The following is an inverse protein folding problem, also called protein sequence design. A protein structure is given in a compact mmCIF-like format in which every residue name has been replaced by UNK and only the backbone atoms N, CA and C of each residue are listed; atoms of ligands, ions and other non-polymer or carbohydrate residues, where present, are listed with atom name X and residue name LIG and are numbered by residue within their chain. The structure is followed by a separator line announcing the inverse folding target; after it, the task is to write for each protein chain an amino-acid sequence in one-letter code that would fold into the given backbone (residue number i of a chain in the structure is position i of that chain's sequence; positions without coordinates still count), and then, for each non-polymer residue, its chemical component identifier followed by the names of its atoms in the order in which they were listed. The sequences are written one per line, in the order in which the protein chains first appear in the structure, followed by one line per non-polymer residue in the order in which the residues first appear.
data_IF_558104302006
#
_entry.id   IF_558104302006
#
_cell.length_a   1.000
_cell.length_b   1.000
_cell.length_c   1.000
_cell.angle_alpha   90.00
_cell.angle_beta   90.00
_cell.angle_gamma   90.00
#
_symmetry.space_group_name_H-M   'P 1'
#
loop_
_entity.id
_entity.type
_entity.pdbx_description
1 polymer ?
2 non-polymer ?
3 non-polymer ?
4 water ?
#
# COMPACT_ATOMS: atom_id res chain seq x y z
N UNK A 7 10.73 19.42 17.58
CA UNK A 7 10.53 18.05 18.05
C UNK A 7 11.37 17.02 17.24
N UNK A 8 11.03 15.71 17.38
CA UNK A 8 11.70 14.60 16.70
C UNK A 8 11.50 14.60 15.18
N UNK A 9 10.38 15.10 14.68
CA UNK A 9 10.21 15.17 13.23
C UNK A 9 10.97 16.30 12.57
N UNK A 10 11.11 17.42 13.25
CA UNK A 10 11.95 18.53 12.77
C UNK A 10 13.40 18.03 12.60
N UNK A 11 13.87 17.26 13.59
CA UNK A 11 15.20 16.65 13.58
C UNK A 11 15.36 15.60 12.49
N UNK A 12 14.33 14.78 12.29
CA UNK A 12 14.32 13.74 11.27
C UNK A 12 14.35 14.37 9.86
N UNK A 13 13.57 15.45 9.66
CA UNK A 13 13.47 16.17 8.38
C UNK A 13 14.83 16.80 7.99
N UNK A 14 15.48 17.50 8.95
CA UNK A 14 16.82 18.07 8.71
C UNK A 14 17.88 16.99 8.43
N UNK A 15 17.77 15.82 9.10
CA UNK A 15 18.67 14.70 8.88
C UNK A 15 18.59 14.21 7.43
N UNK A 16 17.36 13.97 6.93
CA UNK A 16 17.11 13.52 5.54
C UNK A 16 17.59 14.59 4.57
N UNK A 17 17.30 15.89 4.84
CA UNK A 17 17.74 17.00 4.00
C UNK A 17 19.26 17.02 3.85
N UNK A 18 20.01 16.85 4.97
CA UNK A 18 21.47 16.80 5.03
C UNK A 18 22.05 15.72 4.11
N UNK A 19 21.44 14.52 4.12
CA UNK A 19 21.87 13.38 3.30
C UNK A 19 21.60 13.65 1.82
N UNK A 20 20.36 14.09 1.48
CA UNK A 20 19.92 14.37 0.11
C UNK A 20 20.72 15.52 -0.56
N UNK A 21 20.98 16.61 0.21
CA UNK A 21 21.74 17.78 -0.30
C UNK A 21 23.19 17.40 -0.67
N UNK A 22 23.80 16.51 0.12
CA UNK A 22 25.16 15.98 -0.06
C UNK A 22 25.35 15.22 -1.40
N UNK A 23 24.28 14.60 -1.96
CA UNK A 23 24.34 13.85 -3.22
C UNK A 23 24.34 14.75 -4.47
N UNK A 24 23.84 16.00 -4.34
CA UNK A 24 23.75 17.02 -5.40
C UNK A 24 22.92 16.56 -6.60
N UNK A 25 21.83 15.85 -6.29
CA UNK A 25 20.87 15.29 -7.24
C UNK A 25 19.50 15.88 -6.89
N UNK A 26 18.73 16.41 -7.87
CA UNK A 26 17.39 16.94 -7.53
C UNK A 26 16.53 15.92 -6.78
N UNK A 27 15.83 16.37 -5.74
CA UNK A 27 14.97 15.56 -4.87
C UNK A 27 13.98 14.66 -5.62
N UNK A 28 13.35 15.16 -6.69
CA UNK A 28 12.40 14.37 -7.48
C UNK A 28 13.10 13.21 -8.23
N UNK A 29 14.39 13.37 -8.57
CA UNK A 29 15.18 12.31 -9.21
C UNK A 29 15.51 11.23 -8.20
N UNK A 30 15.89 11.62 -6.97
CA UNK A 30 16.21 10.71 -5.86
C UNK A 30 14.98 9.82 -5.63
N UNK A 31 13.79 10.44 -5.46
CA UNK A 31 12.52 9.75 -5.25
C UNK A 31 12.22 8.77 -6.41
N UNK A 32 12.31 9.22 -7.67
CA UNK A 32 12.07 8.37 -8.84
C UNK A 32 13.01 7.16 -8.92
N UNK A 33 14.32 7.40 -8.74
CA UNK A 33 15.33 6.33 -8.78
C UNK A 33 15.12 5.29 -7.69
N UNK A 34 14.80 5.74 -6.44
CA UNK A 34 14.52 4.82 -5.33
C UNK A 34 13.23 4.04 -5.59
N UNK A 35 12.23 4.67 -6.26
CA UNK A 35 10.96 4.01 -6.62
C UNK A 35 11.20 2.87 -7.62
N UNK A 36 12.10 3.09 -8.59
CA UNK A 36 12.47 2.10 -9.62
C UNK A 36 13.18 0.89 -8.98
N UNK A 37 14.14 1.16 -8.08
CA UNK A 37 14.88 0.13 -7.35
C UNK A 37 13.93 -0.71 -6.50
N UNK A 38 12.99 -0.04 -5.77
CA UNK A 38 11.98 -0.71 -4.93
C UNK A 38 11.07 -1.60 -5.77
N UNK A 39 10.60 -1.10 -6.93
CA UNK A 39 9.76 -1.87 -7.87
C UNK A 39 10.46 -3.14 -8.34
N UNK A 40 11.76 -3.04 -8.70
CA UNK A 40 12.58 -4.16 -9.16
C UNK A 40 12.71 -5.24 -8.06
N UNK A 41 13.04 -4.82 -6.82
CA UNK A 41 13.17 -5.72 -5.67
C UNK A 41 11.85 -6.37 -5.29
N UNK A 42 10.73 -5.62 -5.40
CA UNK A 42 9.38 -6.13 -5.11
C UNK A 42 8.97 -7.20 -6.10
N UNK A 43 9.41 -7.10 -7.37
CA UNK A 43 9.11 -8.10 -8.40
C UNK A 43 9.83 -9.41 -8.05
N UNK A 44 11.11 -9.31 -7.60
CA UNK A 44 11.94 -10.46 -7.17
C UNK A 44 11.30 -11.14 -5.94
N UNK A 45 10.86 -10.34 -4.94
CA UNK A 45 10.19 -10.83 -3.73
C UNK A 45 8.88 -11.55 -4.08
N UNK A 46 8.08 -11.00 -5.02
CA UNK A 46 6.83 -11.61 -5.47
C UNK A 46 7.07 -12.98 -6.12
N UNK A 47 8.15 -13.10 -6.92
CA UNK A 47 8.52 -14.37 -7.58
C UNK A 47 8.89 -15.45 -6.54
N UNK A 48 9.64 -15.06 -5.49
CA UNK A 48 10.04 -15.92 -4.37
C UNK A 48 8.80 -16.37 -3.56
N UNK A 49 7.88 -15.44 -3.27
CA UNK A 49 6.64 -15.74 -2.54
C UNK A 49 5.74 -16.68 -3.32
N UNK A 50 5.68 -16.54 -4.66
CA UNK A 50 4.88 -17.39 -5.53
C UNK A 50 5.40 -18.82 -5.59
N UNK A 51 6.74 -19.02 -5.58
CA UNK A 51 7.32 -20.36 -5.56
C UNK A 51 7.12 -21.05 -4.21
N UNK A 52 7.12 -20.25 -3.15
CA UNK A 52 6.87 -20.69 -1.77
C UNK A 52 5.44 -21.14 -1.58
N UNK A 53 4.47 -20.40 -2.15
CA UNK A 53 3.04 -20.73 -2.07
C UNK A 53 2.72 -22.02 -2.86
N UNK A 54 3.37 -22.20 -4.01
CA UNK A 54 3.24 -23.37 -4.88
C UNK A 54 3.78 -24.64 -4.16
N UNK A 55 4.95 -24.50 -3.49
CA UNK A 55 5.60 -25.57 -2.72
C UNK A 55 4.74 -25.97 -1.51
N UNK A 56 4.18 -24.97 -0.79
CA UNK A 56 3.29 -25.16 0.37
C UNK A 56 2.02 -25.93 -0.06
N UNK A 57 1.49 -25.63 -1.25
CA UNK A 57 0.31 -26.30 -1.83
C UNK A 57 0.61 -27.78 -2.11
N UNK A 58 1.79 -28.07 -2.72
CA UNK A 58 2.24 -29.43 -3.03
C UNK A 58 2.46 -30.27 -1.78
N UNK A 59 3.04 -29.66 -0.71
CA UNK A 59 3.29 -30.31 0.59
C UNK A 59 1.98 -30.71 1.26
N UNK A 60 0.92 -29.90 1.11
CA UNK A 60 -0.40 -30.20 1.67
C UNK A 60 -1.03 -31.40 0.98
N UNK A 61 -0.76 -31.56 -0.33
CA UNK A 61 -1.22 -32.67 -1.15
C UNK A 61 -0.49 -33.96 -0.74
N UNK A 62 0.86 -33.91 -0.69
CA UNK A 62 1.72 -35.04 -0.32
C UNK A 62 1.53 -35.53 1.10
N UNK A 63 1.26 -34.61 2.06
CA UNK A 63 1.04 -34.92 3.47
C UNK A 63 -0.21 -34.24 4.00
N UNK B 6 -13.29 12.38 18.07
CA UNK B 6 -13.75 13.72 18.44
C UNK B 6 -12.59 14.61 18.90
N UNK B 7 -12.41 14.81 20.22
CA UNK B 7 -11.32 15.60 20.81
C UNK B 7 -9.97 14.84 20.67
N UNK B 8 -10.04 13.51 20.44
CA UNK B 8 -8.90 12.64 20.21
C UNK B 8 -8.36 12.89 18.80
N UNK B 9 -9.27 13.12 17.84
CA UNK B 9 -8.94 13.35 16.43
C UNK B 9 -8.44 14.79 16.22
N UNK B 10 -9.24 15.80 16.65
CA UNK B 10 -8.91 17.22 16.52
C UNK B 10 -7.65 17.60 17.31
N UNK B 11 -7.46 16.99 18.47
CA UNK B 11 -6.27 17.19 19.31
C UNK B 11 -5.01 16.62 18.68
N UNK B 12 -5.14 15.47 17.99
CA UNK B 12 -4.06 14.81 17.26
C UNK B 12 -3.61 15.69 16.09
N UNK B 13 -4.59 16.19 15.28
CA UNK B 13 -4.36 17.05 14.12
C UNK B 13 -3.67 18.34 14.59
N UNK B 14 -4.19 18.94 15.69
CA UNK B 14 -3.67 20.16 16.32
C UNK B 14 -2.23 19.98 16.77
N UNK B 15 -1.91 18.80 17.33
CA UNK B 15 -0.54 18.48 17.77
C UNK B 15 0.41 18.40 16.58
N UNK B 16 0.05 17.63 15.51
CA UNK B 16 0.88 17.47 14.29
C UNK B 16 1.13 18.85 13.67
N UNK B 17 0.08 19.70 13.60
CA UNK B 17 0.16 21.04 13.04
C UNK B 17 1.18 21.91 13.78
N UNK B 18 1.20 21.84 15.14
CA UNK B 18 2.15 22.58 16.00
C UNK B 18 3.59 22.18 15.72
N UNK B 19 3.85 20.86 15.63
CA UNK B 19 5.16 20.28 15.37
C UNK B 19 5.67 20.69 13.98
N UNK B 20 4.84 20.52 12.94
CA UNK B 20 5.17 20.85 11.54
C UNK B 20 5.48 22.34 11.39
N UNK B 21 4.64 23.22 12.00
CA UNK B 21 4.80 24.68 11.99
C UNK B 21 6.12 25.10 12.61
N UNK B 22 6.54 24.43 13.71
CA UNK B 22 7.79 24.71 14.42
C UNK B 22 9.05 24.40 13.59
N UNK B 23 8.98 23.45 12.63
CA UNK B 23 10.14 23.08 11.78
C UNK B 23 10.49 24.21 10.80
N UNK B 24 9.50 25.06 10.43
CA UNK B 24 9.63 26.15 9.44
C UNK B 24 10.11 25.59 8.08
N UNK B 25 9.61 24.40 7.74
CA UNK B 25 9.86 23.69 6.49
C UNK B 25 8.51 23.49 5.81
N UNK B 26 8.35 23.85 4.51
CA UNK B 26 7.05 23.66 3.86
C UNK B 26 6.58 22.20 3.97
N UNK B 27 5.29 22.00 4.29
CA UNK B 27 4.66 20.69 4.50
C UNK B 27 4.91 19.70 3.36
N UNK B 28 4.89 20.15 2.09
CA UNK B 28 5.17 19.27 0.94
C UNK B 28 6.63 18.78 0.92
N UNK B 29 7.57 19.55 1.49
CA UNK B 29 8.98 19.14 1.60
C UNK B 29 9.12 18.09 2.69
N UNK B 30 8.45 18.29 3.84
CA UNK B 30 8.43 17.34 4.97
C UNK B 30 7.96 15.98 4.43
N UNK B 31 6.81 15.95 3.72
CA UNK B 31 6.22 14.77 3.12
C UNK B 31 7.19 14.08 2.14
N UNK B 32 7.78 14.84 1.20
CA UNK B 32 8.73 14.31 0.21
C UNK B 32 9.98 13.69 0.86
N UNK B 33 10.58 14.41 1.84
CA UNK B 33 11.78 13.93 2.53
C UNK B 33 11.50 12.65 3.33
N UNK B 34 10.35 12.58 4.03
CA UNK B 34 9.96 11.37 4.78
C UNK B 34 9.70 10.20 3.83
N UNK B 35 9.16 10.49 2.64
CA UNK B 35 8.89 9.48 1.61
C UNK B 35 10.18 8.87 1.08
N UNK B 36 11.23 9.71 0.91
CA UNK B 36 12.57 9.29 0.44
C UNK B 36 13.23 8.38 1.47
N UNK B 37 13.18 8.77 2.77
CA UNK B 37 13.72 7.99 3.86
C UNK B 37 13.02 6.62 3.96
N UNK B 38 11.66 6.60 3.87
CA UNK B 38 10.88 5.36 3.89
C UNK B 38 11.25 4.44 2.72
N UNK B 39 11.36 4.99 1.50
CA UNK B 39 11.75 4.25 0.30
C UNK B 39 13.13 3.60 0.47
N UNK B 40 14.10 4.36 1.02
CA UNK B 40 15.46 3.88 1.27
C UNK B 40 15.47 2.70 2.26
N UNK B 41 14.76 2.84 3.40
CA UNK B 41 14.65 1.78 4.41
C UNK B 41 13.92 0.54 3.90
N UNK B 42 12.89 0.73 3.04
CA UNK B 42 12.15 -0.38 2.42
C UNK B 42 13.03 -1.18 1.47
N UNK B 43 13.95 -0.52 0.78
CA UNK B 43 14.89 -1.14 -0.15
C UNK B 43 15.87 -2.02 0.65
N UNK B 44 16.36 -1.51 1.82
CA UNK B 44 17.27 -2.21 2.71
C UNK B 44 16.60 -3.45 3.26
N UNK B 45 15.34 -3.35 3.73
CA UNK B 45 14.55 -4.46 4.26
C UNK B 45 14.36 -5.53 3.19
N UNK B 46 14.04 -5.13 1.94
CA UNK B 46 13.86 -6.07 0.83
C UNK B 46 15.14 -6.85 0.51
N UNK B 47 16.30 -6.17 0.56
CA UNK B 47 17.61 -6.78 0.30
C UNK B 47 17.94 -7.83 1.36
N UNK B 48 17.66 -7.51 2.65
CA UNK B 48 17.88 -8.39 3.81
C UNK B 48 16.98 -9.63 3.69
N UNK B 49 15.67 -9.43 3.35
CA UNK B 49 14.71 -10.53 3.20
C UNK B 49 15.11 -11.47 2.06
N UNK B 50 15.65 -10.91 0.96
CA UNK B 50 16.07 -11.68 -0.20
C UNK B 50 17.30 -12.54 0.07
N UNK B 51 18.26 -12.04 0.88
CA UNK B 51 19.46 -12.81 1.24
C UNK B 51 19.16 -13.93 2.25
N UNK C 7 -27.12 2.34 5.70
CA UNK C 7 -27.10 2.76 7.09
C UNK C 7 -25.69 2.73 7.68
N UNK C 8 -24.91 1.66 7.42
CA UNK C 8 -23.54 1.51 7.94
C UNK C 8 -22.50 2.34 7.22
N UNK C 9 -22.44 2.26 5.86
CA UNK C 9 -21.49 3.02 5.04
C UNK C 9 -21.75 4.53 5.11
N UNK C 10 -23.01 4.95 4.81
CA UNK C 10 -23.42 6.36 4.85
C UNK C 10 -23.34 6.97 6.24
N UNK C 11 -23.64 6.17 7.27
CA UNK C 11 -23.55 6.57 8.67
C UNK C 11 -22.12 6.80 9.09
N UNK C 12 -21.19 5.95 8.60
CA UNK C 12 -19.75 6.04 8.85
C UNK C 12 -19.20 7.35 8.22
N UNK C 13 -19.53 7.61 6.94
CA UNK C 13 -19.12 8.81 6.19
C UNK C 13 -19.64 10.08 6.91
N UNK C 14 -20.93 10.08 7.30
CA UNK C 14 -21.57 11.20 8.02
C UNK C 14 -20.88 11.47 9.38
N UNK C 15 -20.46 10.40 10.07
CA UNK C 15 -19.75 10.51 11.34
C UNK C 15 -18.37 11.15 11.14
N UNK C 16 -17.57 10.67 10.16
CA UNK C 16 -16.23 11.21 9.84
C UNK C 16 -16.36 12.69 9.48
N UNK C 17 -17.39 13.05 8.66
CA UNK C 17 -17.66 14.42 8.24
C UNK C 17 -17.89 15.36 9.44
N UNK C 18 -18.66 14.90 10.46
CA UNK C 18 -18.94 15.65 11.69
C UNK C 18 -17.66 15.93 12.48
N UNK C 19 -16.79 14.90 12.63
CA UNK C 19 -15.52 14.98 13.34
C UNK C 19 -14.56 15.96 12.65
N UNK C 20 -14.39 15.82 11.32
CA UNK C 20 -13.52 16.68 10.50
C UNK C 20 -13.99 18.14 10.54
N UNK C 21 -15.31 18.38 10.40
CA UNK C 21 -15.91 19.72 10.47
C UNK C 21 -15.67 20.40 11.81
N UNK C 22 -15.72 19.63 12.91
CA UNK C 22 -15.48 20.13 14.27
C UNK C 22 -14.05 20.59 14.52
N UNK C 23 -13.06 20.09 13.74
CA UNK C 23 -11.65 20.46 13.87
C UNK C 23 -11.40 21.89 13.36
N UNK C 24 -12.25 22.39 12.44
CA UNK C 24 -12.16 23.71 11.78
C UNK C 24 -10.83 23.87 11.03
N UNK C 25 -10.37 22.76 10.43
CA UNK C 25 -9.14 22.63 9.66
C UNK C 25 -9.53 22.12 8.27
N UNK C 26 -9.03 22.75 7.18
CA UNK C 26 -9.32 22.24 5.83
C UNK C 26 -9.05 20.75 5.68
N UNK C 27 -9.98 20.00 5.07
CA UNK C 27 -9.89 18.54 4.88
C UNK C 27 -8.56 18.07 4.29
N UNK C 28 -8.01 18.78 3.29
CA UNK C 28 -6.72 18.41 2.67
C UNK C 28 -5.53 18.59 3.62
N UNK C 29 -5.67 19.48 4.62
CA UNK C 29 -4.67 19.70 5.65
C UNK C 29 -4.66 18.52 6.62
N UNK C 30 -5.87 18.05 7.05
CA UNK C 30 -6.09 16.89 7.94
C UNK C 30 -5.42 15.70 7.27
N UNK C 31 -5.73 15.44 5.96
CA UNK C 31 -5.13 14.35 5.20
C UNK C 31 -3.59 14.43 5.17
N UNK C 32 -3.01 15.61 4.82
CA UNK C 32 -1.57 15.83 4.75
C UNK C 32 -0.89 15.60 6.11
N UNK C 33 -1.42 16.21 7.19
CA UNK C 33 -0.86 16.07 8.53
C UNK C 33 -0.86 14.62 9.01
N UNK C 34 -1.97 13.87 8.79
CA UNK C 34 -2.06 12.46 9.19
C UNK C 34 -1.09 11.62 8.36
N UNK C 35 -0.89 11.98 7.07
CA UNK C 35 0.05 11.29 6.19
C UNK C 35 1.49 11.46 6.66
N UNK C 36 1.85 12.65 7.17
CA UNK C 36 3.18 12.96 7.69
C UNK C 36 3.45 12.15 8.98
N UNK C 37 2.45 12.10 9.88
CA UNK C 37 2.55 11.33 11.13
C UNK C 37 2.72 9.84 10.82
N UNK C 38 1.94 9.31 9.86
CA UNK C 38 2.02 7.90 9.44
C UNK C 38 3.39 7.58 8.85
N UNK C 39 3.92 8.45 7.97
CA UNK C 39 5.25 8.30 7.35
C UNK C 39 6.35 8.24 8.42
N UNK C 40 6.28 9.12 9.43
CA UNK C 40 7.24 9.17 10.54
C UNK C 40 7.23 7.86 11.34
N UNK C 41 6.03 7.37 11.72
CA UNK C 41 5.85 6.12 12.48
C UNK C 41 6.28 4.90 11.68
N UNK C 42 6.05 4.90 10.34
CA UNK C 42 6.46 3.81 9.45
C UNK C 42 7.97 3.71 9.35
N UNK C 43 8.68 4.87 9.41
CA UNK C 43 10.15 4.91 9.38
C UNK C 43 10.71 4.24 10.67
N UNK C 44 10.08 4.55 11.83
CA UNK C 44 10.44 4.00 13.15
C UNK C 44 10.22 2.47 13.15
N UNK C 45 9.07 2.00 12.63
CA UNK C 45 8.74 0.58 12.52
C UNK C 45 9.73 -0.15 11.62
N UNK C 46 10.12 0.46 10.47
CA UNK C 46 11.10 -0.12 9.55
C UNK C 46 12.47 -0.30 10.21
N UNK C 47 12.89 0.68 11.03
CA UNK C 47 14.16 0.61 11.76
C UNK C 47 14.17 -0.54 12.78
N UNK C 48 13.04 -0.74 13.50
CA UNK C 48 12.82 -1.80 14.49
C UNK C 48 12.83 -3.18 13.78
N UNK C 49 12.16 -3.30 12.64
CA UNK C 49 12.10 -4.53 11.84
C UNK C 49 13.48 -4.92 11.30
N UNK C 50 14.30 -3.92 10.91
CA UNK C 50 15.64 -4.16 10.38
C UNK C 50 16.60 -4.69 11.46
N UNK C 51 16.52 -4.12 12.70
CA UNK C 51 17.36 -4.57 13.81
C UNK C 51 16.92 -5.96 14.28
N UNK C 52 15.61 -6.19 14.25
CA UNK C 52 14.98 -7.45 14.61
C UNK C 52 15.30 -8.58 13.66
N UNK C 53 15.39 -8.30 12.34
CA UNK C 53 15.72 -9.32 11.33
C UNK C 53 17.20 -9.70 11.45
N UNK C 54 18.07 -8.69 11.69
CA UNK C 54 19.52 -8.85 11.83
C UNK C 54 19.84 -9.71 13.06
N UNK C 55 19.20 -9.41 14.21
CA UNK C 55 19.34 -10.12 15.48
C UNK C 55 18.81 -11.54 15.39
N UNK C 56 17.62 -11.73 14.78
CA UNK C 56 16.97 -13.03 14.56
C UNK C 56 17.86 -13.96 13.72
N UNK C 57 18.50 -13.43 12.66
CA UNK C 57 19.41 -14.17 11.78
C UNK C 57 20.66 -14.61 12.55
N UNK C 58 21.23 -13.72 13.40
CA UNK C 58 22.40 -14.00 14.23
C UNK C 58 22.11 -15.08 15.27
N UNK C 59 20.93 -15.02 15.93
CA UNK C 59 20.50 -15.99 16.96
C UNK C 59 20.33 -17.39 16.37
N UNK C 60 19.80 -17.47 15.14
CA UNK C 60 19.61 -18.71 14.39
C UNK C 60 20.96 -19.39 14.14
N UNK C 61 22.00 -18.57 13.89
CA UNK C 61 23.38 -18.98 13.62
C UNK C 61 24.08 -19.47 14.88
N UNK C 62 24.02 -18.67 15.95
CA UNK C 62 24.65 -18.95 17.24
C UNK C 62 24.04 -20.16 17.93
N UNK C 63 22.72 -20.35 17.81
CA UNK C 63 21.99 -21.45 18.46
C UNK C 63 21.11 -22.17 17.44
N UNK C 64 21.74 -22.96 16.57
CA UNK C 64 21.06 -23.72 15.53
C UNK C 64 21.85 -24.92 15.07
N UNK D 7 -21.81 -10.47 -14.49
CA UNK D 7 -22.77 -10.62 -13.39
C UNK D 7 -22.13 -10.39 -12.01
N UNK D 8 -20.87 -10.86 -11.83
CA UNK D 8 -20.12 -10.72 -10.59
C UNK D 8 -19.56 -9.31 -10.43
N UNK D 9 -18.76 -8.87 -11.44
CA UNK D 9 -18.08 -7.57 -11.47
C UNK D 9 -19.08 -6.42 -11.63
N UNK D 10 -19.95 -6.49 -12.66
CA UNK D 10 -20.97 -5.47 -12.95
C UNK D 10 -21.98 -5.30 -11.82
N UNK D 11 -22.36 -6.42 -11.20
CA UNK D 11 -23.28 -6.46 -10.06
C UNK D 11 -22.69 -5.80 -8.83
N UNK D 12 -21.38 -6.02 -8.61
CA UNK D 12 -20.60 -5.44 -7.51
C UNK D 12 -20.54 -3.91 -7.66
N UNK D 13 -20.16 -3.44 -8.87
CA UNK D 13 -20.06 -2.01 -9.21
C UNK D 13 -21.43 -1.33 -9.01
N UNK D 14 -22.51 -1.95 -9.56
CA UNK D 14 -23.88 -1.45 -9.43
C UNK D 14 -24.32 -1.33 -7.98
N UNK D 15 -23.93 -2.32 -7.13
CA UNK D 15 -24.23 -2.32 -5.70
C UNK D 15 -23.54 -1.15 -5.00
N UNK D 16 -22.20 -0.97 -5.21
CA UNK D 16 -21.42 0.13 -4.60
C UNK D 16 -22.01 1.47 -5.02
N UNK D 17 -22.37 1.62 -6.33
CA UNK D 17 -22.99 2.83 -6.87
C UNK D 17 -24.27 3.21 -6.13
N UNK D 18 -25.14 2.21 -5.84
CA UNK D 18 -26.41 2.40 -5.12
C UNK D 18 -26.17 2.92 -3.71
N UNK D 19 -25.21 2.30 -2.98
CA UNK D 19 -24.84 2.66 -1.61
C UNK D 19 -24.28 4.09 -1.55
N UNK D 20 -23.33 4.43 -2.44
CA UNK D 20 -22.70 5.77 -2.52
C UNK D 20 -23.75 6.85 -2.84
N UNK D 21 -24.64 6.59 -3.83
CA UNK D 21 -25.72 7.50 -4.22
C UNK D 21 -26.70 7.79 -3.05
N UNK D 22 -26.97 6.78 -2.23
CA UNK D 22 -27.84 6.87 -1.06
C UNK D 22 -27.21 7.72 0.08
N UNK D 23 -25.88 7.99 0.03
CA UNK D 23 -25.22 8.82 1.03
C UNK D 23 -25.55 10.30 0.84
N UNK D 24 -25.84 10.69 -0.43
CA UNK D 24 -26.16 12.05 -0.92
C UNK D 24 -24.95 12.99 -0.72
N UNK D 25 -23.74 12.41 -0.81
CA UNK D 25 -22.44 13.05 -0.62
C UNK D 25 -21.64 12.81 -1.90
N UNK D 26 -20.98 13.84 -2.49
CA UNK D 26 -20.15 13.59 -3.68
C UNK D 26 -19.13 12.47 -3.45
N UNK D 27 -18.97 11.61 -4.45
CA UNK D 27 -18.08 10.44 -4.45
C UNK D 27 -16.64 10.76 -3.99
N UNK D 28 -16.07 11.89 -4.45
CA UNK D 28 -14.71 12.28 -4.05
C UNK D 28 -14.61 12.63 -2.57
N UNK D 29 -15.73 13.11 -1.95
CA UNK D 29 -15.77 13.40 -0.51
C UNK D 29 -15.81 12.10 0.28
N UNK D 30 -16.61 11.11 -0.19
CA UNK D 30 -16.73 9.78 0.43
C UNK D 30 -15.33 9.18 0.50
N UNK D 31 -14.62 9.15 -0.65
CA UNK D 31 -13.25 8.63 -0.77
C UNK D 31 -12.28 9.35 0.19
N UNK D 32 -12.29 10.70 0.21
CA UNK D 32 -11.41 11.51 1.09
C UNK D 32 -11.67 11.21 2.57
N UNK D 33 -12.94 11.22 2.99
CA UNK D 33 -13.32 10.97 4.38
C UNK D 33 -12.92 9.57 4.85
N UNK D 34 -13.12 8.54 3.99
CA UNK D 34 -12.72 7.15 4.31
C UNK D 34 -11.18 7.04 4.39
N UNK D 35 -10.47 7.81 3.55
CA UNK D 35 -8.99 7.87 3.55
C UNK D 35 -8.46 8.44 4.86
N UNK D 36 -9.13 9.49 5.38
CA UNK D 36 -8.77 10.14 6.64
C UNK D 36 -8.98 9.19 7.83
N UNK D 37 -10.13 8.47 7.85
CA UNK D 37 -10.46 7.49 8.89
C UNK D 37 -9.43 6.36 8.88
N UNK D 38 -9.07 5.85 7.68
CA UNK D 38 -8.07 4.78 7.53
C UNK D 38 -6.70 5.23 8.05
N UNK D 39 -6.26 6.45 7.67
CA UNK D 39 -5.01 7.04 8.11
C UNK D 39 -4.95 7.14 9.64
N UNK D 40 -6.05 7.61 10.27
CA UNK D 40 -6.16 7.75 11.73
C UNK D 40 -6.01 6.41 12.44
N UNK D 41 -6.72 5.36 11.96
CA UNK D 41 -6.66 4.01 12.53
C UNK D 41 -5.29 3.36 12.36
N UNK D 42 -4.65 3.59 11.20
CA UNK D 42 -3.31 3.06 10.92
C UNK D 42 -2.25 3.67 11.84
N UNK D 43 -2.43 4.95 12.20
CA UNK D 43 -1.52 5.67 13.11
C UNK D 43 -1.64 5.05 14.50
N UNK D 44 -2.88 4.76 14.96
CA UNK D 44 -3.17 4.16 16.27
C UNK D 44 -2.51 2.78 16.36
N UNK D 45 -2.70 1.94 15.31
CA UNK D 45 -2.11 0.59 15.23
C UNK D 45 -0.59 0.66 15.30
N UNK D 46 0.04 1.61 14.55
CA UNK D 46 1.49 1.79 14.55
C UNK D 46 2.03 2.17 15.93
N UNK D 47 1.31 3.04 16.66
CA UNK D 47 1.69 3.47 18.01
C UNK D 47 1.68 2.30 18.99
N UNK D 48 0.65 1.43 18.90
CA UNK D 48 0.46 0.23 19.72
C UNK D 48 1.60 -0.77 19.43
N UNK D 49 1.89 -1.02 18.13
CA UNK D 49 2.96 -1.93 17.71
C UNK D 49 4.33 -1.46 18.17
N UNK D 50 4.59 -0.14 18.12
CA UNK D 50 5.86 0.44 18.53
C UNK D 50 6.04 0.46 20.04
N UNK D 51 4.98 0.84 20.78
CA UNK D 51 5.01 0.91 22.24
C UNK D 51 4.29 -0.29 22.91
N UNK D 52 4.61 -1.49 22.42
CA UNK D 52 4.04 -2.74 22.91
C UNK D 52 4.20 -3.88 21.91
N UNK E 9 -0.77 -12.75 -20.53
CA UNK E 9 -0.87 -11.34 -20.17
C UNK E 9 -1.91 -10.63 -21.04
N UNK E 10 -1.77 -10.72 -22.39
CA UNK E 10 -2.67 -10.10 -23.36
C UNK E 10 -4.11 -10.63 -23.26
N UNK E 11 -4.23 -11.93 -23.00
CA UNK E 11 -5.51 -12.62 -22.82
C UNK E 11 -6.24 -12.15 -21.57
N UNK E 12 -5.47 -11.93 -20.48
CA UNK E 12 -5.97 -11.43 -19.20
C UNK E 12 -6.50 -10.01 -19.37
N UNK E 13 -5.71 -9.11 -20.01
CA UNK E 13 -6.07 -7.71 -20.29
C UNK E 13 -7.35 -7.65 -21.15
N UNK E 14 -7.40 -8.45 -22.24
CA UNK E 14 -8.55 -8.56 -23.14
C UNK E 14 -9.81 -9.01 -22.40
N UNK E 15 -9.66 -9.96 -21.46
CA UNK E 15 -10.77 -10.46 -20.64
C UNK E 15 -11.33 -9.35 -19.73
N UNK E 16 -10.44 -8.64 -18.98
CA UNK E 16 -10.84 -7.53 -18.09
C UNK E 16 -11.57 -6.45 -18.89
N UNK E 17 -11.03 -6.11 -20.10
CA UNK E 17 -11.62 -5.11 -20.99
C UNK E 17 -13.05 -5.48 -21.39
N UNK E 18 -13.31 -6.76 -21.70
CA UNK E 18 -14.64 -7.29 -22.07
C UNK E 18 -15.65 -7.12 -20.94
N UNK E 19 -15.24 -7.49 -19.71
CA UNK E 19 -16.05 -7.41 -18.50
C UNK E 19 -16.41 -5.95 -18.18
N UNK E 20 -15.40 -5.05 -18.17
CA UNK E 20 -15.57 -3.62 -17.89
C UNK E 20 -16.50 -2.95 -18.92
N UNK E 21 -16.31 -3.26 -20.23
CA UNK E 21 -17.13 -2.74 -21.32
C UNK E 21 -18.60 -3.16 -21.18
N UNK E 22 -18.85 -4.40 -20.71
CA UNK E 22 -20.19 -4.95 -20.51
C UNK E 22 -20.97 -4.27 -19.37
N UNK E 23 -20.27 -3.63 -18.41
CA UNK E 23 -20.92 -2.94 -17.29
C UNK E 23 -21.57 -1.62 -17.73
N UNK E 24 -21.09 -1.03 -18.86
CA UNK E 24 -21.54 0.25 -19.43
C UNK E 24 -21.40 1.41 -18.44
N UNK E 25 -20.31 1.34 -17.65
CA UNK E 25 -19.92 2.31 -16.63
C UNK E 25 -18.52 2.79 -17.00
N UNK E 26 -18.26 4.12 -17.02
CA UNK E 26 -16.89 4.58 -17.35
C UNK E 26 -15.84 3.94 -16.45
N UNK E 27 -14.72 3.51 -17.05
CA UNK E 27 -13.60 2.84 -16.39
C UNK E 27 -13.10 3.54 -15.11
N UNK E 28 -13.01 4.88 -15.13
CA UNK E 28 -12.58 5.66 -13.97
C UNK E 28 -13.58 5.58 -12.82
N UNK E 29 -14.89 5.38 -13.11
CA UNK E 29 -15.93 5.22 -12.10
C UNK E 29 -15.83 3.84 -11.46
N UNK E 30 -15.57 2.79 -12.28
CA UNK E 30 -15.38 1.40 -11.82
C UNK E 30 -14.24 1.40 -10.80
N UNK E 31 -13.08 1.98 -11.18
CA UNK E 31 -11.88 2.09 -10.35
C UNK E 31 -12.19 2.83 -9.03
N UNK E 32 -12.84 4.00 -9.09
CA UNK E 32 -13.19 4.80 -7.92
C UNK E 32 -14.13 4.05 -6.97
N UNK E 33 -15.19 3.43 -7.50
CA UNK E 33 -16.17 2.68 -6.69
C UNK E 33 -15.53 1.48 -5.99
N UNK E 34 -14.65 0.72 -6.69
CA UNK E 34 -13.94 -0.42 -6.09
C UNK E 34 -12.97 0.07 -5.00
N UNK E 35 -12.35 1.26 -5.20
CA UNK E 35 -11.44 1.86 -4.23
C UNK E 35 -12.17 2.24 -2.95
N UNK E 36 -13.41 2.76 -3.07
CA UNK E 36 -14.27 3.16 -1.93
C UNK E 36 -14.66 1.93 -1.11
N UNK E 37 -15.06 0.84 -1.81
CA UNK E 37 -15.44 -0.43 -1.17
C UNK E 37 -14.25 -1.00 -0.39
N UNK E 38 -13.04 -1.00 -1.03
CA UNK E 38 -11.80 -1.50 -0.41
C UNK E 38 -11.45 -0.68 0.84
N UNK E 39 -11.54 0.66 0.75
CA UNK E 39 -11.27 1.57 1.88
C UNK E 39 -12.19 1.26 3.06
N UNK E 40 -13.50 1.03 2.79
CA UNK E 40 -14.49 0.69 3.82
C UNK E 40 -14.16 -0.62 4.53
N UNK E 41 -13.83 -1.68 3.75
CA UNK E 41 -13.46 -3.00 4.28
C UNK E 41 -12.15 -2.96 5.07
N UNK E 42 -11.17 -2.14 4.61
CA UNK E 42 -9.89 -1.95 5.29
C UNK E 42 -10.05 -1.27 6.64
N UNK E 43 -11.04 -0.36 6.77
CA UNK E 43 -11.35 0.32 8.03
C UNK E 43 -11.91 -0.71 9.04
N UNK E 44 -12.78 -1.63 8.56
CA UNK E 44 -13.36 -2.72 9.37
C UNK E 44 -12.26 -3.67 9.87
N UNK E 45 -11.33 -4.06 8.98
CA UNK E 45 -10.19 -4.92 9.31
C UNK E 45 -9.29 -4.24 10.37
N UNK E 46 -9.03 -2.93 10.22
CA UNK E 46 -8.22 -2.17 11.18
C UNK E 46 -8.86 -2.13 12.56
N UNK E 47 -10.19 -1.99 12.63
CA UNK E 47 -10.94 -1.98 13.90
C UNK E 47 -10.85 -3.33 14.62
N UNK E 48 -10.93 -4.45 13.85
CA UNK E 48 -10.81 -5.83 14.34
C UNK E 48 -9.38 -6.07 14.87
N UNK E 49 -8.34 -5.62 14.12
CA UNK E 49 -6.94 -5.76 14.53
C UNK E 49 -6.63 -4.95 15.79
N UNK E 50 -7.25 -3.77 15.95
CA UNK E 50 -7.07 -2.92 17.13
C UNK E 50 -7.69 -3.53 18.38
N UNK E 51 -8.86 -4.18 18.27
CA UNK E 51 -9.49 -4.86 19.42
C UNK E 51 -8.71 -6.14 19.78
N UNK E 52 -8.07 -6.73 18.76
CA UNK E 52 -7.20 -7.90 18.90
C UNK E 52 -5.91 -7.59 19.62
N UNK E 53 -5.31 -6.41 19.32
CA UNK E 53 -4.07 -5.94 19.96
C UNK E 53 -4.35 -5.54 21.43
N UNK E 54 -5.54 -4.99 21.70
CA UNK E 54 -5.98 -4.60 23.04
C UNK E 54 -6.22 -5.86 23.90
N UNK E 55 -6.81 -6.93 23.30
CA UNK E 55 -7.06 -8.23 23.94
C UNK E 55 -5.72 -8.91 24.28
N UNK E 56 -4.73 -8.89 23.35
CA UNK E 56 -3.38 -9.45 23.52
C UNK E 56 -2.65 -8.76 24.68
N UNK E 57 -2.84 -7.44 24.81
CA UNK E 57 -2.27 -6.60 25.88
C UNK E 57 -2.84 -7.01 27.25
N UNK E 58 -4.18 -7.23 27.33
CA UNK E 58 -4.91 -7.65 28.53
C UNK E 58 -4.50 -9.07 28.96
N UNK E 59 -4.33 -10.00 27.99
CA UNK E 59 -3.92 -11.39 28.24
C UNK E 59 -2.52 -11.46 28.86
N UNK E 60 -1.60 -10.58 28.40
CA UNK E 60 -0.23 -10.44 28.91
C UNK E 60 -0.26 -10.03 30.40
N UNK E 61 -1.22 -9.16 30.76
CA UNK E 61 -1.44 -8.66 32.12
C UNK E 61 -2.02 -9.75 33.03
N UNK E 62 -3.11 -10.40 32.59
CA UNK E 62 -3.81 -11.46 33.31
C UNK E 62 -2.97 -12.71 33.54
N UNK E 63 -2.13 -13.07 32.57
CA UNK E 63 -1.25 -14.24 32.64
C UNK E 63 0.18 -13.91 32.27
N UNK F 8 20.42 -7.76 -16.99
CA UNK F 8 19.43 -8.16 -16.01
C UNK F 8 18.26 -7.18 -15.97
N UNK F 9 18.50 -5.94 -15.51
CA UNK F 9 17.51 -4.86 -15.38
C UNK F 9 16.98 -4.42 -16.75
N UNK F 10 17.90 -4.06 -17.68
CA UNK F 10 17.56 -3.61 -19.03
C UNK F 10 16.87 -4.71 -19.84
N UNK F 11 17.29 -5.96 -19.64
CA UNK F 11 16.72 -7.14 -20.29
C UNK F 11 15.29 -7.39 -19.82
N UNK F 12 15.04 -7.17 -18.51
CA UNK F 12 13.73 -7.32 -17.89
C UNK F 12 12.75 -6.27 -18.47
N UNK F 13 13.18 -4.99 -18.50
CA UNK F 13 12.43 -3.85 -19.02
C UNK F 13 12.08 -4.10 -20.51
N UNK F 14 13.09 -4.51 -21.31
CA UNK F 14 12.93 -4.82 -22.75
C UNK F 14 11.93 -5.94 -22.96
N UNK F 15 11.95 -6.97 -22.07
CA UNK F 15 11.01 -8.09 -22.14
C UNK F 15 9.57 -7.64 -21.87
N UNK F 16 9.33 -6.87 -20.78
CA UNK F 16 8.00 -6.34 -20.45
C UNK F 16 7.48 -5.45 -21.60
N UNK F 17 8.36 -4.61 -22.19
CA UNK F 17 8.02 -3.75 -23.33
C UNK F 17 7.51 -4.55 -24.53
N UNK F 18 8.16 -5.71 -24.83
CA UNK F 18 7.78 -6.61 -25.93
C UNK F 18 6.39 -7.20 -25.70
N UNK F 19 6.11 -7.66 -24.47
CA UNK F 19 4.83 -8.25 -24.07
C UNK F 19 3.69 -7.21 -24.18
N UNK F 20 3.90 -6.00 -23.61
CA UNK F 20 2.93 -4.89 -23.63
C UNK F 20 2.63 -4.46 -25.08
N UNK F 21 3.68 -4.31 -25.92
CA UNK F 21 3.56 -3.93 -27.33
C UNK F 21 2.76 -4.95 -28.14
N UNK F 22 2.92 -6.26 -27.82
CA UNK F 22 2.19 -7.35 -28.49
C UNK F 22 0.70 -7.36 -28.19
N UNK F 23 0.25 -6.75 -27.07
CA UNK F 23 -1.16 -6.68 -26.72
C UNK F 23 -1.94 -5.68 -27.59
N UNK F 24 -1.22 -4.68 -28.19
CA UNK F 24 -1.77 -3.60 -29.03
C UNK F 24 -2.82 -2.77 -28.29
N UNK F 25 -2.58 -2.58 -26.99
CA UNK F 25 -3.42 -1.84 -26.05
C UNK F 25 -2.54 -0.74 -25.44
N UNK F 26 -3.01 0.53 -25.40
CA UNK F 26 -2.18 1.59 -24.78
C UNK F 26 -1.76 1.21 -23.35
N UNK F 27 -0.49 1.47 -23.01
CA UNK F 27 0.13 1.16 -21.72
C UNK F 27 -0.69 1.64 -20.50
N UNK F 28 -1.28 2.84 -20.58
CA UNK F 28 -2.11 3.37 -19.48
C UNK F 28 -3.40 2.58 -19.28
N UNK F 29 -3.92 1.94 -20.35
CA UNK F 29 -5.11 1.09 -20.28
C UNK F 29 -4.76 -0.24 -19.63
N UNK F 30 -3.58 -0.81 -19.97
CA UNK F 30 -3.07 -2.07 -19.39
C UNK F 30 -2.99 -1.87 -17.87
N UNK F 31 -2.34 -0.78 -17.43
CA UNK F 31 -2.16 -0.43 -16.03
C UNK F 31 -3.52 -0.29 -15.31
N UNK F 32 -4.47 0.47 -15.90
CA UNK F 32 -5.82 0.69 -15.34
C UNK F 32 -6.60 -0.62 -15.18
N UNK F 33 -6.62 -1.44 -16.25
CA UNK F 33 -7.34 -2.72 -16.23
C UNK F 33 -6.79 -3.69 -15.18
N UNK F 34 -5.44 -3.78 -15.06
CA UNK F 34 -4.80 -4.64 -14.05
C UNK F 34 -5.09 -4.13 -12.64
N UNK F 35 -5.17 -2.79 -12.47
CA UNK F 35 -5.50 -2.16 -11.19
C UNK F 35 -6.93 -2.51 -10.75
N UNK F 36 -7.87 -2.57 -11.70
CA UNK F 36 -9.29 -2.91 -11.45
C UNK F 36 -9.40 -4.38 -11.01
N UNK F 37 -8.70 -5.29 -11.71
CA UNK F 37 -8.66 -6.71 -11.39
C UNK F 37 -8.09 -6.93 -9.97
N UNK F 38 -6.99 -6.24 -9.63
CA UNK F 38 -6.35 -6.32 -8.32
C UNK F 38 -7.29 -5.82 -7.22
N UNK F 39 -7.97 -4.68 -7.45
CA UNK F 39 -8.94 -4.11 -6.50
C UNK F 39 -10.08 -5.09 -6.22
N UNK F 40 -10.62 -5.74 -7.28
CA UNK F 40 -11.70 -6.73 -7.18
C UNK F 40 -11.28 -7.93 -6.31
N UNK F 41 -10.07 -8.50 -6.56
CA UNK F 41 -9.53 -9.64 -5.82
C UNK F 41 -9.24 -9.28 -4.36
N UNK F 42 -8.75 -8.06 -4.11
CA UNK F 42 -8.46 -7.57 -2.75
C UNK F 42 -9.72 -7.42 -1.93
N UNK F 43 -10.84 -7.04 -2.56
CA UNK F 43 -12.15 -6.89 -1.90
C UNK F 43 -12.63 -8.29 -1.46
N UNK F 44 -12.50 -9.31 -2.35
CA UNK F 44 -12.89 -10.70 -2.08
C UNK F 44 -12.08 -11.25 -0.89
N UNK F 45 -10.74 -11.04 -0.90
CA UNK F 45 -9.84 -11.48 0.17
C UNK F 45 -10.23 -10.83 1.51
N UNK F 46 -10.54 -9.52 1.50
CA UNK F 46 -10.95 -8.79 2.71
C UNK F 46 -12.25 -9.33 3.29
N UNK F 47 -13.21 -9.70 2.43
CA UNK F 47 -14.51 -10.24 2.86
C UNK F 47 -14.34 -11.60 3.54
N UNK F 48 -13.47 -12.47 2.99
CA UNK F 48 -13.16 -13.79 3.54
C UNK F 48 -12.44 -13.65 4.89
N UNK F 49 -11.45 -12.74 4.98
CA UNK F 49 -10.71 -12.48 6.23
C UNK F 49 -11.61 -11.93 7.34
N UNK F 50 -12.56 -11.05 7.01
CA UNK F 50 -13.45 -10.41 7.98
C UNK F 50 -14.45 -11.35 8.62
N UNK F 51 -15.02 -12.30 7.84
CA UNK F 51 -15.93 -13.28 8.43
C UNK F 51 -15.23 -14.37 9.23
N UNK F 52 -14.08 -14.84 8.72
CA UNK F 52 -13.29 -15.88 9.36
C UNK F 52 -12.77 -15.51 10.74
N UNK G 8 25.77 3.50 1.74
CA UNK G 8 25.92 4.87 1.27
C UNK G 8 24.79 5.24 0.31
N UNK G 9 23.92 6.16 0.76
CA UNK G 9 22.73 6.68 0.07
C UNK G 9 23.07 7.22 -1.32
N UNK G 10 24.08 8.13 -1.41
CA UNK G 10 24.53 8.76 -2.66
C UNK G 10 25.06 7.74 -3.66
N UNK G 11 25.77 6.73 -3.15
CA UNK G 11 26.33 5.63 -3.94
C UNK G 11 25.24 4.76 -4.54
N UNK G 12 24.16 4.52 -3.76
CA UNK G 12 22.99 3.74 -4.18
C UNK G 12 22.26 4.48 -5.31
N UNK G 13 21.99 5.80 -5.12
CA UNK G 13 21.33 6.66 -6.11
C UNK G 13 22.14 6.69 -7.42
N UNK G 14 23.47 6.90 -7.31
CA UNK G 14 24.40 6.95 -8.44
C UNK G 14 24.40 5.60 -9.21
N UNK G 15 24.32 4.46 -8.48
CA UNK G 15 24.26 3.13 -9.08
C UNK G 15 22.98 2.96 -9.90
N UNK G 16 21.80 3.29 -9.31
CA UNK G 16 20.49 3.19 -9.99
C UNK G 16 20.50 4.05 -11.25
N UNK G 17 21.04 5.29 -11.14
CA UNK G 17 21.15 6.23 -12.26
C UNK G 17 21.94 5.65 -13.43
N UNK G 18 23.08 4.97 -13.14
CA UNK G 18 23.94 4.32 -14.14
C UNK G 18 23.20 3.23 -14.89
N UNK G 19 22.47 2.36 -14.16
CA UNK G 19 21.69 1.24 -14.70
C UNK G 19 20.57 1.75 -15.61
N UNK G 20 19.78 2.73 -15.12
CA UNK G 20 18.65 3.33 -15.85
C UNK G 20 19.15 4.01 -17.14
N UNK G 21 20.24 4.80 -17.06
CA UNK G 21 20.85 5.49 -18.20
C UNK G 21 21.31 4.51 -19.28
N UNK G 22 21.87 3.35 -18.87
CA UNK G 22 22.35 2.32 -19.78
C UNK G 22 21.24 1.63 -20.59
N UNK G 23 19.99 1.62 -20.07
CA UNK G 23 18.86 1.00 -20.76
C UNK G 23 18.40 1.82 -21.97
N UNK G 24 18.68 3.15 -21.99
CA UNK G 24 18.31 4.11 -23.03
C UNK G 24 16.78 4.17 -23.24
N UNK G 25 16.06 4.03 -22.12
CA UNK G 25 14.61 4.04 -22.01
C UNK G 25 14.24 5.18 -21.04
N UNK G 26 13.29 6.07 -21.41
CA UNK G 26 12.90 7.15 -20.48
C UNK G 26 12.48 6.59 -19.12
N UNK G 27 12.95 7.24 -18.04
CA UNK G 27 12.69 6.86 -16.64
C UNK G 27 11.21 6.60 -16.33
N UNK G 28 10.28 7.43 -16.87
CA UNK G 28 8.84 7.24 -16.65
C UNK G 28 8.32 5.95 -17.30
N UNK G 29 8.96 5.50 -18.41
CA UNK G 29 8.60 4.24 -19.08
C UNK G 29 9.07 3.05 -18.25
N UNK G 30 10.31 3.13 -17.69
CA UNK G 30 10.89 2.10 -16.82
C UNK G 30 9.94 1.88 -15.65
N UNK G 31 9.53 2.96 -14.97
CA UNK G 31 8.61 2.96 -13.83
C UNK G 31 7.27 2.32 -14.21
N UNK G 32 6.66 2.75 -15.34
CA UNK G 32 5.37 2.21 -15.82
C UNK G 32 5.43 0.71 -16.12
N UNK G 33 6.48 0.27 -16.85
CA UNK G 33 6.65 -1.13 -17.23
C UNK G 33 6.85 -2.03 -16.00
N UNK G 34 7.66 -1.58 -15.02
CA UNK G 34 7.88 -2.33 -13.77
C UNK G 34 6.59 -2.40 -12.94
N UNK G 35 5.77 -1.32 -12.99
CA UNK G 35 4.47 -1.26 -12.30
C UNK G 35 3.50 -2.27 -12.87
N UNK G 36 3.50 -2.46 -14.20
CA UNK G 36 2.63 -3.42 -14.90
C UNK G 36 3.01 -4.86 -14.54
N UNK G 37 4.32 -5.16 -14.53
CA UNK G 37 4.86 -6.47 -14.13
C UNK G 37 4.50 -6.78 -12.67
N UNK G 38 4.67 -5.80 -11.77
CA UNK G 38 4.31 -5.96 -10.34
C UNK G 38 2.82 -6.23 -10.16
N UNK G 39 1.96 -5.47 -10.86
CA UNK G 39 0.50 -5.63 -10.82
C UNK G 39 0.11 -7.04 -11.27
N UNK G 40 0.72 -7.55 -12.36
CA UNK G 40 0.46 -8.90 -12.88
C UNK G 40 0.79 -9.99 -11.85
N UNK G 41 1.99 -9.93 -11.24
CA UNK G 41 2.44 -10.89 -10.22
C UNK G 41 1.58 -10.82 -8.95
N UNK G 42 1.15 -9.60 -8.55
CA UNK G 42 0.30 -9.41 -7.38
C UNK G 42 -1.08 -10.03 -7.57
N UNK G 43 -1.59 -10.02 -8.82
CA UNK G 43 -2.88 -10.60 -9.19
C UNK G 43 -2.80 -12.11 -9.03
N UNK G 44 -1.66 -12.71 -9.48
CA UNK G 44 -1.41 -14.17 -9.39
C UNK G 44 -1.36 -14.60 -7.92
N UNK G 45 -0.64 -13.83 -7.08
CA UNK G 45 -0.52 -14.11 -5.64
C UNK G 45 -1.89 -14.03 -4.96
N UNK G 46 -2.71 -13.01 -5.31
CA UNK G 46 -4.06 -12.85 -4.76
C UNK G 46 -4.96 -14.03 -5.12
N UNK G 47 -4.87 -14.55 -6.36
CA UNK G 47 -5.66 -15.69 -6.82
C UNK G 47 -5.31 -16.96 -6.02
N UNK G 48 -4.01 -17.20 -5.76
CA UNK G 48 -3.49 -18.32 -4.98
C UNK G 48 -3.98 -18.21 -3.52
N UNK G 49 -3.87 -17.01 -2.92
CA UNK G 49 -4.30 -16.77 -1.53
C UNK G 49 -5.80 -16.96 -1.37
N UNK G 50 -6.59 -16.55 -2.38
CA UNK G 50 -8.02 -16.65 -2.37
C UNK G 50 -8.51 -18.09 -2.50
N UNK G 51 -7.81 -18.96 -3.28
CA UNK G 51 -8.17 -20.37 -3.37
C UNK G 51 -7.87 -21.12 -2.05
N UNK G 52 -6.80 -20.71 -1.38
CA UNK G 52 -6.39 -21.25 -0.08
C UNK G 52 -7.36 -20.87 1.01
N UNK G 53 -7.77 -19.58 1.05
CA UNK G 53 -8.71 -19.06 2.04
C UNK G 53 -10.11 -19.66 1.84
N UNK G 54 -10.51 -19.84 0.55
CA UNK G 54 -11.80 -20.42 0.18
C UNK G 54 -11.90 -21.87 0.62
N UNK G 55 -10.82 -22.66 0.43
CA UNK G 55 -10.75 -24.06 0.83
C UNK G 55 -10.80 -24.21 2.36
N UNK G 56 -10.01 -23.38 3.07
CA UNK G 56 -9.93 -23.33 4.54
C UNK G 56 -11.29 -22.98 5.13
N UNK G 57 -12.00 -22.01 4.51
CA UNK G 57 -13.34 -21.58 4.94
C UNK G 57 -14.33 -22.73 4.85
N UNK G 58 -14.36 -23.42 3.68
CA UNK G 58 -15.25 -24.54 3.43
C UNK G 58 -15.05 -25.65 4.46
N UNK G 59 -13.77 -26.03 4.70
CA UNK G 59 -13.36 -27.07 5.66
C UNK G 59 -13.76 -26.73 7.10
N UNK G 60 -13.56 -25.45 7.50
CA UNK G 60 -13.91 -24.93 8.84
C UNK G 60 -15.43 -24.99 9.07
N UNK G 61 -16.22 -24.81 8.00
CA UNK G 61 -17.67 -24.87 8.01
C UNK G 61 -18.14 -26.32 8.13
N UNK G 62 -17.63 -27.21 7.27
CA UNK G 62 -17.99 -28.64 7.23
C UNK G 62 -17.59 -29.40 8.48
N UNK G 63 -16.41 -29.08 9.05
CA UNK G 63 -15.87 -29.75 10.23
C UNK G 63 -15.45 -28.71 11.28
N UNK G 64 -16.44 -28.15 11.96
CA UNK G 64 -16.24 -27.13 12.99
C UNK G 64 -17.37 -26.13 13.08
X LIG H 1 11.05 11.92 -12.66
X LIG H 1 11.53 11.03 -13.67
X LIG H 1 12.22 12.58 -11.92
X LIG H 1 11.91 13.93 -11.57
X LIG I 1 17.56 -1.87 -10.16
X LIG I 1 17.97 -2.62 -10.96
X LIG I 1 17.50 -2.27 -9.07
X LIG I 1 17.11 -0.49 -10.54
X LIG J 1 13.81 18.85 -1.03
X LIG J 1 15.00 19.09 -0.29
X LIG J 1 12.61 18.92 -0.11
X LIG J 1 11.44 18.93 -0.93
X LIG K 1 6.05 6.24 -2.08
X LIG K 1 6.66 7.08 -3.06
X LIG K 1 6.18 6.86 -0.69
X LIG K 1 7.28 6.28 0.03
X LIG L 1 2.74 25.73 7.84
X LIG L 1 2.99 24.32 7.78
X LIG L 1 1.64 26.03 8.86
X LIG L 1 1.25 27.41 8.78
X LIG M 1 10.15 18.16 -3.45
X LIG M 1 10.64 17.62 -4.69
X LIG M 1 8.62 18.13 -3.41
X LIG M 1 8.20 18.76 -2.19
X LIG N 1 -1.04 21.28 6.42
X LIG N 1 -0.93 21.04 5.01
X LIG N 1 0.09 22.21 6.82
X LIG N 1 0.37 22.09 8.21
X LIG O 1 1.35 22.64 1.92
X LIG O 1 0.59 23.51 2.75
X LIG O 1 1.42 21.26 2.49
X LIG O 1 0.49 20.38 1.91
X LIG P 1 16.14 7.57 10.90
X LIG P 1 15.41 7.78 11.82
X LIG P 1 15.77 7.85 9.78
X LIG P 1 17.49 7.01 11.21
X LIG Q 1 3.49 24.96 4.05
X LIG Q 1 3.86 24.45 3.06
X LIG Q 1 3.79 26.07 4.31
X LIG Q 1 2.65 24.24 4.94
X LIG R 1 2.16 8.84 1.56
X LIG R 1 1.81 8.23 2.57
X LIG R 1 2.21 10.06 1.60
X LIG R 1 2.52 8.12 0.30
X LIG S 1 -2.62 19.16 0.37
X LIG S 1 -1.75 19.06 -0.78
X LIG S 1 -1.88 19.88 1.47
X LIG S 1 -2.64 19.96 2.68
X LIG T 1 -2.74 15.26 0.01
X LIG T 1 -2.25 13.94 0.20
X LIG T 1 -3.52 15.66 1.25
X LIG T 1 -4.60 16.49 0.86
X LIG U 1 -11.04 17.95 0.60
X LIG U 1 -10.90 16.79 -0.20
X LIG U 1 -12.25 18.73 0.12
X LIG U 1 -12.02 20.13 0.26
X LIG V 1 -14.96 16.40 2.80
X LIG V 1 -16.08 15.93 2.73
X LIG V 1 -14.65 17.08 3.77
X LIG V 1 -14.04 16.13 1.66
X LIG W 1 -2.28 5.19 2.31
X LIG W 1 -1.60 6.44 2.43
X LIG W 1 -2.50 4.54 3.67
X LIG W 1 -3.74 4.92 4.28
X LIG X 1 -4.76 8.11 2.16
X LIG X 1 -3.66 8.29 1.27
X LIG X 1 -5.35 6.71 2.00
X LIG X 1 -6.03 6.32 3.21
X LIG Y 1 -11.22 9.77 12.51
X LIG Y 1 -11.61 10.21 13.54
X LIG Y 1 -11.03 8.60 12.44
X LIG Y 1 -10.97 10.66 11.36
X LIG Z 1 -20.44 13.03 -7.41
X LIG Z 1 -20.24 12.08 -6.76
X LIG Z 1 -19.79 13.06 -8.40
X LIG Z 1 -21.46 14.07 -7.03
X LIG AA 1 -18.44 -7.13 -1.40
X LIG AA 1 -18.50 -5.95 -1.76
X LIG AA 1 -18.69 -7.39 -0.26
X LIG AA 1 -18.09 -8.29 -2.33
X LIG BA 1 -9.88 0.96 -20.48
X LIG BA 1 -11.04 0.59 -20.67
X LIG BA 1 -8.99 0.27 -20.90
X LIG BA 1 -9.50 2.25 -19.79
X LIG CA 1 -5.28 -2.20 -6.19
X LIG CA 1 -5.07 -1.55 -7.45
X LIG CA 1 -4.34 -1.61 -5.14
X LIG CA 1 -5.08 -0.96 -4.10
X LIG DA 1 -3.08 3.94 -15.02
X LIG DA 1 -3.49 4.50 -16.27
X LIG DA 1 -3.59 4.76 -13.84
X LIG DA 1 -2.96 4.27 -12.64
X LIG EA 1 9.49 2.31 -26.67
X LIG EA 1 10.35 1.17 -26.70
X LIG EA 1 10.24 3.52 -26.10
X LIG EA 1 9.96 3.65 -24.70
X LIG FA 1 -12.41 -8.18 -12.78
X LIG FA 1 -12.73 -7.12 -12.24
X LIG FA 1 -12.22 -9.14 -12.07
X LIG FA 1 -12.28 -8.28 -14.26
X LIG GA 1 1.75 -0.70 -8.93
X LIG GA 1 2.43 -1.72 -9.66
X LIG GA 1 1.01 0.23 -9.88
X LIG GA 1 -0.26 0.60 -9.32
X LIG HA 1 1.38 -14.63 2.17
X LIG HA 1 0.65 -15.41 1.21
X LIG HA 1 0.43 -13.75 2.98
X LIG HA 1 0.41 -12.42 2.43
X LIG IA 1 -1.14 -10.32 -3.08
X LIG IA 1 -0.50 -9.60 -4.14
X LIG IA 1 -0.71 -9.77 -1.73
X LIG IA 1 -1.49 -10.41 -0.71
X LIG JA 1 16.06 9.51 -18.65
X LIG JA 1 16.93 9.19 -17.55
X LIG JA 1 14.90 10.38 -18.13
X LIG JA 1 13.79 10.34 -19.03
X LIG KA 1 16.30 10.20 -13.27
X LIG KA 1 16.97 10.57 -12.31
X LIG KA 1 16.74 9.62 -14.29
X LIG KA 1 14.86 10.54 -13.21
#
# INVERSE_FOLDING_TARGET
SKKQGDADVCGEVAYIQSVVSDCHVPTEDVKTLLEIRKLFLEIQKLKVELQGLSKEFLEHILHGS
SKKQGDADVCGEVAYIQSVVSDCHVPTEDVKTLLEIRKLFLEIQKLKVELQGLSKEFLEHILHGS
SKKQGDADVCGEVAYIQSVVSDCHVPTEDVKTLLEIRKLFLEIQKLKVELQGLSKEFLEHILHGS
SKKQGDADVCGEVAYIQSVVSDCHVPTEDVKTLLEIRKLFLEIQKLKVELQGLSKEFLEHILHGS
SKKQGDADVCGEVAYIQSVVSDCHVPTEDVKTLLEIRKLFLEIQKLKVELQGLSKEFLEHILHGS
SKKQGDADVCGEVAYIQSVVSDCHVPTEDVKTLLEIRKLFLEIQKLKVELQGLSKEFLEHILHGS
SKKQGDADVCGEVAYIQSVVSDCHVPTEDVKTLLEIRKLFLEIQKLKVELQGLSKEFLEHILHGS
EDO C1 O1 C2 O2
ACT C O OXT CH3
EDO C1 O1 C2 O2
EDO C1 O1 C2 O2
EDO C1 O1 C2 O2
EDO C1 O1 C2 O2
EDO C1 O1 C2 O2
EDO C1 O1 C2 O2
ACT C O OXT CH3
ACT C O OXT CH3
ACT C O OXT CH3
EDO C1 O1 C2 O2
EDO C1 O1 C2 O2
EDO C1 O1 C2 O2
ACT C O OXT CH3
EDO C1 O1 C2 O2
EDO C1 O1 C2 O2
ACT C O OXT CH3
ACT C O OXT CH3
ACT C O OXT CH3
ACT C O OXT CH3
EDO C1 O1 C2 O2
EDO C1 O1 C2 O2
EDO C1 O1 C2 O2
ACT C O OXT CH3
EDO C1 O1 C2 O2
EDO C1 O1 C2 O2
EDO C1 O1 C2 O2
EDO C1 O1 C2 O2
ACT C O OXT CH3
#
